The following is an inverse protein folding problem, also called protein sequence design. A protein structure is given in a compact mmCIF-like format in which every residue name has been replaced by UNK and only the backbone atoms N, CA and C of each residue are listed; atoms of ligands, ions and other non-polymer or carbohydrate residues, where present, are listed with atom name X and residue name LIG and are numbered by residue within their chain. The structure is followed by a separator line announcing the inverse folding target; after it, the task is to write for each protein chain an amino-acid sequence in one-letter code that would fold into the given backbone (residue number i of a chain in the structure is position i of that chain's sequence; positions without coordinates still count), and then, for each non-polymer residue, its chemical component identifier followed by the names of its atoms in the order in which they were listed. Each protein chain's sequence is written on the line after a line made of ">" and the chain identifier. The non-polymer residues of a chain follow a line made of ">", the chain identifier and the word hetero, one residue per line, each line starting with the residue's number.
data_IF_166068822487
#
_entry.id   IF_166068822487
#
_cell.length_a   1.000
_cell.length_b   1.000
_cell.length_c   1.000
_cell.angle_alpha   90.00
_cell.angle_beta   90.00
_cell.angle_gamma   90.00
#
_symmetry.space_group_name_H-M   'P 1'
#
loop_
_entity.id
_entity.type
_entity.pdbx_description
1 polymer ?
#
# COMPACT_ATOMS: atom_id res chain seq x y z
N UNK A 1 6.63 18.47 23.87
CA UNK A 1 5.59 18.24 23.51
C UNK A 1 5.75 17.48 21.71
N UNK A 2 6.34 18.24 20.49
CA UNK A 2 6.96 17.95 19.49
C UNK A 2 7.33 16.24 19.53
N UNK A 3 8.65 16.50 20.43
CA UNK A 3 9.09 15.06 19.99
C UNK A 3 8.53 13.96 20.43
N UNK A 4 7.09 14.13 21.29
CA UNK A 4 6.41 13.20 21.76
C UNK A 4 5.00 13.29 20.27
N UNK A 5 4.81 13.76 20.14
CA UNK A 5 3.47 13.61 18.36
C UNK A 5 4.27 13.35 17.31
N UNK A 6 5.46 13.84 17.09
CA UNK A 6 5.81 13.56 15.83
C UNK A 6 7.02 11.90 16.17
N UNK A 7 7.28 11.89 17.29
CA UNK A 7 7.88 10.47 17.22
C UNK A 7 7.05 9.49 17.84
N UNK A 8 5.47 9.61 18.08
CA UNK A 8 4.80 8.70 18.11
C UNK A 8 4.14 8.12 17.24
N UNK A 9 4.21 9.54 15.72
CA UNK A 9 3.05 9.28 14.99
C UNK A 9 4.55 8.47 13.97
N UNK A 10 5.65 8.48 13.93
CA UNK A 10 6.47 7.99 13.21
C UNK A 10 6.52 6.62 13.50
N UNK A 11 6.29 5.91 15.09
CA UNK A 11 6.19 4.71 15.71
C UNK A 11 5.14 4.39 14.77
N UNK A 12 3.61 4.87 14.70
CA UNK A 12 2.79 3.92 14.48
C UNK A 12 2.93 4.05 12.62
N UNK A 13 3.33 5.07 11.70
CA UNK A 13 3.66 5.25 10.35
C UNK A 13 4.35 4.17 9.87
N UNK A 14 5.61 4.13 10.61
CA UNK A 14 6.48 2.95 9.94
C UNK A 14 6.15 1.81 10.50
N UNK A 15 5.23 1.26 11.46
CA UNK A 15 4.73 0.30 11.99
C UNK A 15 3.44 -0.14 11.06
N UNK A 16 2.67 0.91 10.94
CA UNK A 16 1.28 0.13 9.51
C UNK A 16 2.32 -0.26 8.67
N UNK A 17 3.37 0.55 7.80
CA UNK A 17 4.07 0.09 6.77
C UNK A 17 5.04 -1.42 6.91
N UNK A 18 5.49 -1.46 7.77
CA UNK A 18 6.25 -3.09 8.42
C UNK A 18 5.27 -3.70 8.40
N UNK A 19 3.79 -3.41 8.97
CA UNK A 19 2.87 -4.51 8.57
C UNK A 19 2.36 -5.01 7.31
N UNK A 20 2.62 -4.06 6.22
CA UNK A 20 2.31 -4.90 4.97
C UNK A 20 3.52 -3.57 4.26
N UNK A 21 4.93 -4.25 4.40
CA UNK A 21 5.74 -3.79 3.56
C UNK A 21 5.95 -4.36 2.13
N UNK A 22 5.02 -4.97 1.59
CA UNK A 22 4.92 -5.67 0.42
C UNK A 22 4.08 -4.58 -0.30
N UNK A 23 3.29 -4.30 0.38
CA UNK A 23 2.37 -3.08 -0.37
C UNK A 23 3.05 -1.81 0.27
N UNK A 24 3.74 -1.29 0.61
CA UNK A 24 4.84 -0.42 0.68
C UNK A 24 5.86 -0.50 -0.66
N UNK A 25 6.41 -1.26 -0.54
CA UNK A 25 7.08 -1.70 -2.14
C UNK A 25 6.25 -1.45 -3.61
N UNK A 26 5.05 -2.15 -3.63
CA UNK A 26 4.41 -1.54 -4.83
C UNK A 26 3.88 -0.25 -5.22
N UNK A 27 3.62 0.19 -3.77
CA UNK A 27 3.99 2.48 -3.89
C UNK A 27 4.94 3.31 -4.18
N UNK A 28 6.28 2.21 -3.77
CA UNK A 28 7.10 2.67 -4.49
C UNK A 28 7.39 2.37 -6.00
N UNK A 29 7.60 1.45 -6.47
CA UNK A 29 7.28 1.12 -7.65
C UNK A 29 6.66 1.89 -8.48
N UNK A 30 5.63 2.04 -8.21
CA UNK A 30 4.58 3.12 -8.83
C UNK A 30 5.01 4.76 -8.85
N UNK A 31 5.57 4.79 -7.90
CA UNK A 31 6.46 6.09 -7.73
C UNK A 31 8.38 6.06 -8.71
N UNK A 32 8.59 4.72 -9.18
CA UNK A 32 9.46 4.92 -9.73
C UNK A 32 9.74 4.81 -11.42
N UNK A 33 7.91 4.32 -11.67
CA UNK A 33 7.57 4.37 -12.81
C UNK A 33 7.83 5.04 -13.87
N UNK A 34 8.32 5.80 -15.20
CA UNK A 34 8.37 6.26 -16.49
C UNK A 34 7.44 7.69 -16.10
N UNK A 35 6.11 7.55 -15.96
CA UNK A 35 5.37 8.50 -15.76
C UNK A 35 5.16 8.95 -14.34
N UNK A 36 5.72 8.42 -13.68
CA UNK A 36 5.80 9.20 -12.35
C UNK A 36 7.15 10.53 -12.30
N UNK A 37 8.11 9.60 -11.49
CA UNK A 37 8.89 10.07 -10.96
C UNK A 37 10.50 10.12 -12.28
N UNK A 38 9.84 8.88 -12.65
CA UNK A 38 11.50 8.13 -13.84
C UNK A 38 12.67 7.91 -12.94
N UNK A 39 12.39 6.71 -12.04
CA UNK A 39 13.46 6.31 -11.48
C UNK A 39 13.43 4.69 -11.70
N UNK A 40 13.59 4.21 -13.08
CA UNK A 40 13.71 2.94 -12.63
C UNK A 40 14.69 2.11 -12.88
N UNK A 41 16.15 2.53 -12.23
CA UNK A 41 16.99 2.19 -11.75
C UNK A 41 16.79 1.60 -9.97
N UNK A 42 16.14 2.17 -9.55
CA UNK A 42 15.12 1.98 -7.97
C UNK A 42 14.41 0.99 -8.19
N UNK A 43 13.80 0.68 -9.47
CA UNK A 43 12.76 -0.65 -9.08
C UNK A 43 13.69 -1.96 -8.56
N UNK A 44 14.40 -2.39 -8.50
CA UNK A 44 15.15 -3.48 -8.56
C UNK A 44 15.39 -3.62 -6.43
N UNK A 45 15.79 -2.26 -5.87
CA UNK A 45 15.58 -1.65 -4.94
C UNK A 45 14.89 -1.17 -3.66
N UNK A 46 13.17 -1.91 -5.19
CA UNK A 46 11.95 -1.24 -3.92
C UNK A 46 11.55 -1.63 -2.95
N UNK A 47 11.75 -3.09 -2.42
CA UNK A 47 11.30 -4.10 -1.39
C UNK A 47 12.46 -3.42 0.02
N UNK A 48 14.17 -3.53 -0.44
CA UNK A 48 15.12 -3.44 0.40
C UNK A 48 14.74 -1.60 0.74
N UNK A 49 14.24 -0.62 0.11
CA UNK A 49 14.02 0.75 0.15
C UNK A 49 12.62 0.38 1.36
N UNK A 50 11.68 -0.17 0.70
CA UNK A 50 10.81 -0.27 1.49
C UNK A 50 11.03 -1.23 3.10
N UNK A 51 11.64 -1.63 3.27
CA UNK A 51 11.90 -2.27 4.49
C UNK A 51 13.49 -1.36 5.22
N UNK A 52 14.35 -0.70 4.15
CA UNK A 52 14.72 0.29 5.16
C UNK A 52 13.97 1.73 5.97
N UNK A 53 13.05 2.10 4.62
CA UNK A 53 12.05 3.46 5.73
C UNK A 53 11.27 2.98 6.66
N UNK A 54 10.58 1.86 6.91
CA UNK A 54 9.87 1.39 7.77
C UNK A 54 10.74 1.50 9.60
N UNK A 55 11.69 0.53 8.91
CA UNK A 55 12.61 0.21 10.55
C UNK A 55 12.97 1.85 10.74
N UNK A 56 13.66 2.78 9.60
CA UNK A 56 13.78 4.37 9.89
C UNK A 56 12.85 4.84 10.34
N UNK A 57 11.61 4.65 10.47
CA UNK A 57 10.57 5.73 10.83
C UNK A 57 10.46 5.11 12.09
N UNK A 58 10.61 3.57 12.62
CA UNK A 58 10.33 3.27 14.24
C UNK A 58 11.57 3.67 14.74
N UNK A 59 12.38 3.51 14.39
CA UNK A 59 13.88 3.63 14.73
C UNK A 59 14.28 4.99 15.02
N UNK A 60 13.66 6.26 14.26
CA UNK A 60 13.91 7.57 14.68
C UNK A 60 12.79 7.93 15.45
N UNK A 61 11.51 7.50 15.46
CA UNK A 61 10.50 7.95 16.71
C UNK A 61 11.07 7.68 17.91
N UNK A 62 11.09 6.15 18.04
CA UNK A 62 11.53 5.60 19.32
C UNK A 62 13.13 6.57 19.94
N UNK A 63 13.61 6.77 19.01
CA UNK A 63 14.90 7.56 19.23
C UNK A 63 14.76 8.77 19.73
N UNK A 64 13.63 9.56 18.71
CA UNK A 64 13.04 11.20 19.24
C UNK A 64 12.45 11.01 20.97
N UNK A 65 11.38 9.86 20.84
CA UNK A 65 10.83 9.67 22.16
C UNK A 65 11.60 10.00 23.31
N UNK A 66 12.92 9.03 23.11
CA UNK A 66 13.94 8.30 24.25
C UNK A 66 15.13 9.71 24.21
N UNK A 67 15.26 10.35 23.41
CA UNK A 67 16.18 11.92 23.07
C UNK A 67 17.73 11.38 22.77
N UNK A 68 17.37 9.96 22.31
CA UNK A 68 18.70 9.48 21.99
C UNK A 68 19.50 9.97 20.75
N UNK A 69 20.69 10.11 20.88
CA UNK A 69 21.58 10.61 19.49
C UNK A 69 20.76 11.93 19.33
N UNK A 70 20.29 12.96 19.79
CA UNK A 70 19.50 14.11 19.21
C UNK A 70 19.85 14.49 18.25
N UNK A 71 21.22 15.19 17.39
CA UNK A 71 21.79 15.96 16.38
C UNK A 71 21.36 14.81 15.29
N UNK A 72 21.73 13.89 15.25
CA UNK A 72 21.62 12.74 14.05
C UNK A 72 19.93 12.39 13.94
N UNK A 73 19.34 12.45 14.87
CA UNK A 73 18.16 11.99 15.08
C UNK A 73 17.06 13.19 14.59
N UNK A 74 17.13 14.05 15.16
CA UNK A 74 16.41 15.47 14.24
C UNK A 74 16.86 15.74 13.06
N UNK A 75 18.62 15.40 12.68
CA UNK A 75 18.89 15.72 11.61
C UNK A 75 18.12 14.95 10.23
N UNK A 76 18.21 13.87 10.53
CA UNK A 76 17.50 12.25 9.80
C UNK A 76 16.31 12.62 9.86
N UNK A 77 15.45 13.31 10.69
CA UNK A 77 13.88 12.93 10.79
C UNK A 77 13.43 14.50 9.80
N UNK A 78 13.80 15.60 10.13
CA UNK A 78 14.20 16.66 9.25
C UNK A 78 14.30 16.39 7.63
N UNK A 79 15.34 15.45 7.62
CA UNK A 79 15.29 15.36 5.93
C UNK A 79 14.60 14.35 5.58
N UNK A 80 13.82 12.70 6.45
CA UNK A 80 12.75 12.28 5.73
C UNK A 80 11.47 13.17 5.75
N UNK A 81 10.93 14.19 6.81
CA UNK A 81 10.10 14.70 6.52
C UNK A 81 10.22 16.10 5.45
N UNK A 82 11.39 16.34 5.11
CA UNK A 82 10.98 17.86 3.68
C UNK A 82 10.93 16.54 2.31
N UNK A 83 11.58 15.77 2.68
CA UNK A 83 11.63 14.22 1.23
C UNK A 83 9.98 13.94 0.96
N UNK A 84 9.36 13.80 2.22
CA UNK A 84 7.70 13.29 2.25
C UNK A 84 6.83 13.93 2.36
N UNK A 85 6.85 15.75 2.23
CA UNK A 85 6.44 16.55 2.28
C UNK A 85 7.24 17.30 0.42
N UNK A 86 7.66 17.48 0.51
CA UNK A 86 8.04 17.43 -1.43
C UNK A 86 7.57 16.04 -2.14
N UNK A 87 7.42 14.87 -1.72
CA UNK A 87 6.95 13.73 -2.33
C UNK A 87 5.27 14.09 -2.14
N UNK A 88 5.16 14.56 -1.39
CA UNK A 88 2.95 14.45 -1.12
C UNK A 88 2.50 15.55 -1.99
N UNK A 89 3.79 16.73 -1.79
CA UNK A 89 3.24 17.99 -2.69
C UNK A 89 3.23 18.03 -4.31
N UNK A 90 4.17 16.73 -4.30
CA UNK A 90 4.57 16.11 -6.12
C UNK A 90 3.16 15.84 -6.49
N UNK A 91 2.83 14.78 -5.74
CA UNK A 91 1.50 14.23 -5.36
C UNK A 91 0.26 14.81 -5.78
N UNK A 92 0.27 15.89 -5.03
CA UNK A 92 -1.03 16.43 -4.90
C UNK A 92 -1.21 17.81 -5.72
N UNK A 93 -0.20 17.68 -6.27
CA UNK A 93 0.08 18.80 -7.93
C UNK A 93 0.17 17.98 -8.93
N UNK A 94 0.11 16.96 -8.90
CA UNK A 94 0.30 15.86 -10.50
C UNK A 94 -0.73 16.63 -11.30
N UNK A 95 -0.99 16.68 -12.26
CA UNK A 95 -1.84 17.14 -13.28
C UNK A 95 -1.32 16.17 -14.33
N UNK A 96 -2.87 15.10 -14.32
CA UNK A 96 -3.04 13.78 -14.99
C UNK A 96 -3.07 14.02 -16.82
N UNK A 97 -3.16 14.88 -17.39
CA UNK A 97 -3.66 15.65 -18.67
C UNK A 97 -2.01 16.42 -19.14
N UNK A 98 -1.26 16.32 -17.92
CA UNK A 98 0.29 16.72 -18.31
C UNK A 98 0.91 15.32 -18.98
N UNK A 99 1.77 15.79 -20.10
CA UNK A 99 2.51 15.17 -20.82
C UNK A 99 4.23 14.54 -20.36
N UNK A 100 5.50 14.40 -20.62
CA UNK A 100 6.59 14.80 -20.20
C UNK A 100 7.63 13.86 -20.95
N UNK A 101 8.79 14.70 -21.73
CA UNK A 101 9.60 13.73 -22.42
C UNK A 101 10.41 12.69 -21.47
N UNK A 102 10.49 11.46 -22.08
CA UNK A 102 11.41 11.00 -21.33
C UNK A 102 12.34 9.97 -22.46
N UNK A 103 13.50 9.70 -21.72
CA UNK A 103 14.60 9.12 -23.17
C UNK A 103 14.24 7.44 -22.37
N UNK A 104 13.51 6.54 -23.92
CA UNK A 104 13.53 5.34 -23.41
C UNK A 104 14.91 4.56 -23.59
N UNK A 105 14.50 3.35 -23.22
CA UNK A 105 15.80 2.01 -23.33
C UNK A 105 17.02 2.42 -24.50
N UNK A 106 16.46 2.58 -25.66
CA UNK A 106 17.05 2.80 -26.79
C UNK A 106 17.51 4.06 -27.06
N UNK A 107 17.54 5.21 -26.12
CA UNK A 107 18.30 6.44 -26.53
C UNK A 107 17.34 7.67 -27.25
N UNK A 108 16.00 7.42 -27.22
CA UNK A 108 15.14 8.12 -27.92
C UNK A 108 14.00 9.08 -26.96
N UNK A 109 13.76 10.14 -27.34
CA UNK A 109 13.22 10.72 -26.43
C UNK A 109 11.44 10.30 -27.09
N UNK A 110 11.03 9.94 -26.08
CA UNK A 110 9.67 9.63 -26.37
C UNK A 110 8.73 10.42 -24.86
N UNK A 111 7.81 11.26 -25.89
CA UNK A 111 6.22 11.68 -24.97
C UNK A 111 5.66 10.64 -24.29
N UNK A 112 5.56 10.55 -22.85
CA UNK A 112 4.39 9.87 -22.14
C UNK A 112 3.50 10.91 -21.10
N UNK A 113 2.22 10.32 -21.05
CA UNK A 113 1.28 10.50 -20.36
C UNK A 113 1.54 10.94 -19.01
N UNK A 114 1.50 11.77 -17.97
CA UNK A 114 1.80 11.84 -16.36
C UNK A 114 1.07 10.71 -15.84
N UNK A 115 1.49 10.13 -14.75
CA UNK A 115 1.26 9.21 -14.22
C UNK A 115 0.81 9.75 -12.65
N UNK A 116 0.00 10.00 -12.02
CA UNK A 116 -0.65 10.69 -11.54
C UNK A 116 -0.89 9.43 -10.00
N UNK A 117 -0.01 9.12 -9.12
CA UNK A 117 -0.10 8.25 -7.72
C UNK A 117 -1.30 8.47 -6.95
N UNK A 118 -2.11 7.94 -7.04
CA UNK A 118 -3.49 8.43 -6.11
C UNK A 118 -3.99 8.25 -4.85
N UNK A 119 -2.73 7.68 -4.09
CA UNK A 119 -2.17 7.44 -3.10
C UNK A 119 -0.55 7.31 -2.19
N UNK A 120 -0.31 8.12 -1.47
CA UNK A 120 1.18 8.29 -0.81
C UNK A 120 1.45 7.20 -0.43
N UNK A 121 0.76 6.24 0.21
CA UNK A 121 1.67 4.96 1.22
C UNK A 121 1.65 4.89 2.64
N UNK A 122 1.53 6.29 2.69
CA UNK A 122 2.05 7.02 4.37
C UNK A 122 1.27 5.94 5.53
N UNK A 123 0.14 5.72 5.24
CA UNK A 123 -0.49 4.82 6.36
C UNK A 123 -1.24 3.60 5.65
N UNK A 124 -1.19 3.16 4.44
CA UNK A 124 -1.06 2.36 3.57
C UNK A 124 -2.66 2.13 3.12
N UNK A 125 -3.03 1.00 3.05
CA UNK A 125 -5.20 0.76 3.38
C UNK A 125 -5.42 0.94 4.39
N UNK A 126 -4.62 1.31 5.71
CA UNK A 126 -5.46 1.48 6.67
C UNK A 126 -6.00 2.80 7.19
N UNK A 127 -5.50 3.73 6.25
CA UNK A 127 -6.22 5.18 6.25
C UNK A 127 -6.01 6.09 5.00
N UNK A 128 -7.06 5.13 4.02
CA UNK A 128 -7.20 6.19 2.92
C UNK A 128 -7.08 7.77 3.07
N UNK A 129 -6.38 8.77 2.67
CA UNK A 129 -6.09 9.76 2.83
C UNK A 129 -5.47 10.42 1.03
N UNK A 130 -6.57 11.40 0.77
CA UNK A 130 -5.92 12.19 -0.55
C UNK A 130 -4.74 12.56 -0.70
N UNK A 131 -4.01 12.74 -1.56
CA UNK A 131 -3.13 13.58 -1.68
C UNK A 131 -3.30 14.83 -0.95
N UNK A 132 -4.08 15.50 -1.34
CA UNK A 132 -3.76 17.01 -0.77
C UNK A 132 -3.69 16.66 0.67
N UNK A 133 -4.56 15.69 1.52
CA UNK A 133 -4.61 15.57 2.75
C UNK A 133 -3.36 14.95 3.61
N UNK A 134 -2.65 14.34 2.76
CA UNK A 134 -1.43 13.50 2.73
C UNK A 134 -0.45 14.94 2.73
N UNK A 135 -0.27 15.77 1.93
CA UNK A 135 0.34 16.95 2.31
C UNK A 135 0.30 17.86 2.85
N UNK A 136 -1.06 18.12 3.37
CA UNK A 136 -1.48 18.88 4.77
C UNK A 136 -0.90 17.84 5.98
N UNK A 137 -0.99 16.66 6.03
CA UNK A 137 -0.39 15.91 7.38
C UNK A 137 1.51 16.46 7.28
N UNK A 138 1.63 15.96 6.46
CA UNK A 138 3.27 16.22 6.37
C UNK A 138 4.28 17.43 6.27
N UNK A 139 3.56 18.82 5.81
CA UNK A 139 3.44 19.99 6.07
C UNK A 139 3.83 20.13 7.80
N UNK A 140 2.16 20.00 8.38
CA UNK A 140 1.87 20.27 9.80
C UNK A 140 2.75 19.64 10.53
N UNK A 141 3.14 17.83 10.10
CA UNK A 141 4.35 17.36 10.87
C UNK A 141 5.71 18.11 10.75
N UNK A 142 5.89 18.44 8.85
CA UNK A 142 7.93 19.22 8.97
C UNK A 142 7.27 20.64 10.22
N UNK A 143 6.24 21.04 9.93
CA UNK A 143 6.34 22.57 11.01
C UNK A 143 6.86 22.55 12.62
N UNK A 144 6.61 21.10 12.95
CA UNK A 144 6.60 20.27 14.29
C UNK A 144 7.82 19.92 14.44
N UNK A 145 8.39 19.40 13.21
CA UNK A 145 10.00 18.71 13.52
C UNK A 145 11.17 20.37 13.69
N UNK A 146 10.72 21.53 12.99
CA UNK A 146 11.37 22.83 13.39
C UNK A 146 11.73 23.08 14.89
N UNK A 147 11.05 23.13 15.87
CA UNK A 147 11.55 22.95 17.30
C UNK A 147 12.25 22.05 17.77
N UNK A 148 11.89 20.61 17.09
CA UNK A 148 12.80 19.41 17.48
C UNK A 148 14.31 19.37 16.78
N UNK A 149 14.91 20.41 15.89
CA UNK A 149 16.21 20.79 15.19
C UNK A 149 16.61 21.46 15.98
N UNK A 150 16.31 22.99 16.17
CA UNK A 150 15.92 24.36 16.92
C UNK A 150 16.83 23.27 18.21
N UNK A 151 16.01 22.03 19.19
CA UNK A 151 16.09 22.00 20.47
C UNK A 151 17.50 20.70 20.25
N UNK A 152 17.63 20.08 19.38
CA UNK A 152 18.82 19.32 19.19
C UNK A 152 20.35 20.01 19.08
N UNK A 153 19.88 21.29 18.16
CA UNK A 153 21.29 21.63 18.13
C UNK A 153 21.53 22.81 19.17
N UNK A 154 21.13 23.14 19.25
CA UNK A 154 20.93 23.86 21.24
C UNK A 154 21.63 23.26 22.08
N UNK A 155 21.19 21.80 22.71
CA UNK A 155 21.52 21.15 23.42
C UNK A 155 20.82 21.01 24.14
N UNK A 156 19.09 21.58 24.00
CA UNK A 156 18.03 20.60 24.75
C UNK A 156 17.26 19.42 24.72
N UNK A 157 17.86 19.47 23.57
CA UNK A 157 17.56 18.03 24.41
C UNK A 157 18.71 16.74 24.46
N UNK A 158 18.38 16.19 25.05
CA UNK A 158 19.39 15.02 25.25
C UNK A 158 19.07 13.65 25.79
N UNK A 159 19.52 12.38 25.97
CA UNK A 159 19.29 11.81 26.26
C UNK A 159 18.60 11.42 27.62
N UNK A 160 17.01 10.88 27.80
CA UNK A 160 16.04 11.14 28.62
C UNK A 160 17.07 10.52 30.02
N UNK A 161 16.53 10.93 31.10
CA UNK A 161 16.44 10.99 32.68
C UNK A 161 15.96 9.74 33.02
N UNK A 162 15.81 9.24 33.86
CA UNK A 162 14.99 8.03 34.57
C UNK A 162 13.28 8.90 34.72
N UNK A 163 13.09 9.61 35.23
CA UNK A 163 11.48 10.31 35.53
C UNK A 163 10.95 10.54 34.11
N UNK A 164 12.29 11.57 33.29
CA UNK A 164 11.64 11.96 32.03
C UNK A 164 11.25 11.39 30.81
N UNK A 165 12.01 10.35 30.88
CA UNK A 165 12.26 9.08 30.20
C UNK A 165 10.55 8.30 30.02
N UNK A 166 10.17 7.75 31.84
CA UNK A 166 9.02 7.64 32.35
C UNK A 166 7.84 8.05 31.69
N UNK A 167 8.01 9.51 32.18
CA UNK A 167 6.39 10.31 31.33
C UNK A 167 6.63 10.67 29.99
N UNK A 168 7.61 10.53 29.17
CA UNK A 168 7.64 10.73 27.72
C UNK A 168 7.19 9.47 26.91
N UNK A 169 7.85 8.29 27.59
CA UNK A 169 7.00 6.57 27.12
C UNK A 169 5.84 6.78 27.45
N UNK A 170 5.26 6.98 28.49
CA UNK A 170 4.11 6.70 28.82
C UNK A 170 3.10 7.72 27.85
N UNK A 171 3.49 8.93 27.90
CA UNK A 171 2.87 10.11 26.94
C UNK A 171 2.64 9.33 25.76
N UNK A 172 3.85 8.84 25.10
CA UNK A 172 4.13 8.22 23.96
C UNK A 172 2.95 6.77 23.48
N UNK A 173 3.10 6.21 24.58
CA UNK A 173 2.02 4.55 24.85
C UNK A 173 0.68 5.52 24.75
N UNK A 174 0.18 6.21 25.23
CA UNK A 174 -0.82 7.29 25.31
C UNK A 174 -1.39 7.43 23.77
N UNK A 175 -0.42 8.14 23.42
CA UNK A 175 -0.62 8.92 22.11
C UNK A 175 -1.09 7.85 20.70
N UNK A 176 -0.10 6.78 21.09
CA UNK A 176 -0.08 5.36 19.81
C UNK A 176 -0.92 4.59 20.44
N UNK A 177 -1.67 4.38 21.26
CA UNK A 177 -3.06 4.14 21.82
C UNK A 177 -4.30 4.64 21.54
N UNK A 178 -4.53 5.93 21.28
CA UNK A 178 -5.36 6.82 20.91
C UNK A 178 -5.53 6.74 19.81
N UNK A 179 -4.42 6.59 18.93
CA UNK A 179 -4.77 6.80 17.27
C UNK A 179 -4.71 4.78 16.68
N UNK A 180 -4.30 4.23 17.77
CA UNK A 180 -4.21 2.69 16.85
C UNK A 180 -5.55 2.07 17.74
N UNK A 181 -6.03 3.31 18.58
CA UNK A 181 -8.04 2.23 19.15
C UNK A 181 -8.53 3.14 18.07
N UNK A 182 -8.42 4.68 18.11
CA UNK A 182 -9.87 5.13 17.68
C UNK A 182 -9.88 5.45 16.03
N UNK A 183 -8.37 5.54 15.53
CA UNK A 183 -8.36 5.56 14.31
C UNK A 183 -7.87 3.73 12.94
N UNK A 184 -7.13 2.74 13.68
CA UNK A 184 -7.05 1.96 13.24
C UNK A 184 -7.30 0.50 13.31
N UNK A 185 -8.43 0.54 14.60
CA UNK A 185 -8.91 -0.71 15.06
C UNK A 185 -8.17 -1.41 15.55
N UNK A 186 -6.47 -1.15 15.77
CA UNK A 186 -5.67 -1.95 16.14
C UNK A 186 -4.99 -1.72 17.10
N UNK A 187 -4.79 -2.52 18.27
CA UNK A 187 -3.73 -2.47 19.71
C UNK A 187 -2.65 -2.78 19.55
N UNK A 188 -2.32 -3.34 18.61
CA UNK A 188 -0.88 -4.13 18.33
C UNK A 188 0.43 -2.70 18.32
N UNK A 189 0.30 -2.09 18.12
CA UNK A 189 1.24 -0.68 17.91
C UNK A 189 1.72 -0.32 19.40
N UNK A 190 0.33 -0.43 20.28
CA UNK A 190 1.07 -0.35 21.63
C UNK A 190 2.01 -1.17 22.46
N UNK A 191 1.84 -2.29 21.72
CA UNK A 191 2.64 -3.16 22.40
C UNK A 191 3.53 -3.44 22.05
N UNK A 192 3.97 -3.33 20.52
CA UNK A 192 5.62 -3.44 20.02
C UNK A 192 6.10 -1.86 20.35
N UNK A 193 5.24 -0.64 20.14
CA UNK A 193 6.13 0.24 20.96
C UNK A 193 6.62 0.22 22.56
N UNK A 194 5.85 -0.27 23.20
CA UNK A 194 5.93 -1.19 24.61
C UNK A 194 7.42 -1.48 24.52
N UNK A 195 7.52 -2.64 23.92
CA UNK A 195 8.62 -3.61 23.62
C UNK A 195 9.82 -3.07 23.30
N UNK A 196 9.62 -1.71 21.89
CA UNK A 196 10.57 -1.26 21.81
C UNK A 196 11.44 -0.28 22.43
N UNK A 197 10.61 0.09 22.97
CA UNK A 197 11.02 0.96 24.49
C UNK A 197 11.40 0.53 25.57
N UNK A 198 11.22 -0.84 25.62
CA UNK A 198 11.83 -1.54 26.91
C UNK A 198 12.86 -2.08 26.51
N UNK A 199 12.97 -2.79 25.30
CA UNK A 199 14.46 -3.11 24.79
C UNK A 199 15.47 -2.07 24.99
N UNK A 200 14.58 -0.71 23.97
CA UNK A 200 15.90 0.34 24.10
C UNK A 200 16.43 0.92 25.89
N UNK A 201 15.20 0.96 26.65
CA UNK A 201 15.63 1.59 28.35
C UNK A 201 16.63 0.24 28.58
N UNK A 202 16.28 -0.93 28.67
CA UNK A 202 17.15 -2.04 29.11
C UNK A 202 18.29 -2.21 28.70
N UNK A 203 18.75 -2.09 27.00
CA UNK A 203 20.46 -1.78 26.96
C UNK A 203 20.79 -0.57 27.45
N UNK A 204 20.09 0.65 28.01
CA UNK A 204 20.43 1.76 28.60
C UNK A 204 21.11 1.82 29.80
N UNK A 205 20.09 1.10 30.26
CA UNK A 205 20.78 0.79 31.86
C UNK A 205 21.79 -0.51 32.26
N UNK A 206 21.84 -1.30 31.42
CA UNK A 206 22.54 -2.51 31.24
C UNK A 206 24.41 -2.12 30.36
N UNK A 207 24.47 -0.49 29.39
CA UNK A 207 25.52 -0.42 29.09
C UNK A 207 25.62 0.99 29.72
N UNK A 208 26.65 1.24 29.92
CA UNK A 208 27.22 2.90 30.32
C UNK A 208 28.72 3.11 29.20
N UNK A 209 28.61 2.67 28.36
CA UNK A 209 29.83 2.80 27.34
C UNK A 209 29.63 4.38 26.75
N UNK A 210 30.48 4.74 25.63
CA UNK A 210 30.28 6.17 24.97
C UNK A 210 29.34 5.73 23.43
N UNK A 211 29.18 4.30 23.43
CA UNK A 211 28.45 3.62 22.30
C UNK A 211 27.30 3.21 22.83
N UNK A 212 26.42 3.42 24.15
CA UNK A 212 25.70 3.09 24.56
C UNK A 212 24.37 3.06 23.58
N UNK A 213 24.34 4.89 22.94
CA UNK A 213 22.84 5.10 22.29
C UNK A 213 22.98 4.10 21.24
N UNK A 214 24.43 4.17 20.31
CA UNK A 214 24.02 2.68 19.28
C UNK A 214 23.38 1.41 19.30
N UNK A 215 24.11 1.12 21.06
CA UNK A 215 23.94 -0.24 21.25
C UNK A 215 22.15 -0.14 21.50
N UNK A 216 21.48 0.98 22.13
CA UNK A 216 19.70 1.17 21.92
C UNK A 216 19.39 0.94 20.71
N UNK A 217 20.29 1.57 19.93
CA UNK A 217 19.58 2.05 18.50
C UNK A 217 19.41 0.51 17.33
N UNK A 218 21.01 -0.57 17.67
CA UNK A 218 20.75 -1.44 17.34
C UNK A 218 19.73 -2.80 17.74
N UNK A 219 19.49 -2.66 18.95
CA UNK A 219 18.68 -3.41 19.97
C UNK A 219 16.94 -3.25 19.35
N UNK A 220 16.56 -1.76 18.53
CA UNK A 220 15.65 -1.77 18.09
C UNK A 220 15.53 -2.16 16.78
N UNK A 221 16.46 -2.05 16.19
CA UNK A 221 16.59 -2.55 14.62
C UNK A 221 16.34 -4.22 14.67
N UNK A 222 17.02 -4.65 15.95
CA UNK A 222 16.73 -6.02 15.93
C UNK A 222 14.70 -6.27 16.29
N UNK A 223 14.20 -5.43 16.87
CA UNK A 223 13.00 -5.76 16.81
C UNK A 223 11.98 -5.56 15.36
N UNK A 224 12.48 -4.15 15.25
CA UNK A 224 11.97 -4.05 13.82
C UNK A 224 12.32 -4.98 12.96
N UNK A 225 13.33 -5.34 12.96
CA UNK A 225 13.50 -6.50 11.87
C UNK A 225 13.11 -8.12 12.20
N UNK A 226 12.98 -8.20 13.46
CA UNK A 226 12.59 -9.60 13.19
C UNK A 226 10.73 -9.69 13.15
N UNK A 227 10.14 -8.38 13.50
CA UNK A 227 8.96 -7.97 12.86
C UNK A 227 9.03 -8.11 11.52
N UNK A 228 9.61 -7.52 10.65
CA UNK A 228 9.21 -7.04 9.50
C UNK A 228 9.78 -8.94 8.81
N UNK A 229 10.93 -10.03 9.51
CA UNK A 229 11.08 -10.86 8.70
C UNK A 229 9.57 -11.53 9.09
N UNK A 230 8.87 -11.72 9.82
CA UNK A 230 7.97 -12.18 9.95
C UNK A 230 6.72 -11.72 9.08
N UNK A 231 6.23 -10.17 8.91
CA UNK A 231 5.46 -10.27 7.74
C UNK A 231 5.86 -10.46 6.72
N UNK A 232 7.12 -10.50 6.15
CA UNK A 232 7.52 -10.86 4.15
C UNK A 232 7.81 -12.32 4.38
N UNK A 233 7.33 -13.08 5.16
CA UNK A 233 7.64 -14.54 5.21
C UNK A 233 6.18 -15.08 5.39
N UNK A 234 5.47 -14.58 6.17
CA UNK A 234 4.14 -15.09 6.35
C UNK A 234 2.60 -13.75 5.42
N UNK A 235 1.99 -13.75 6.08
CA UNK A 235 1.10 -12.42 5.74
C UNK A 235 0.98 -11.19 7.01
N UNK A 236 0.38 -10.01 6.70
CA UNK A 236 0.40 -8.44 7.69
C UNK A 236 -0.33 -9.08 8.90
N UNK A 237 0.07 -8.86 9.71
CA UNK A 237 -0.69 -9.29 11.16
C UNK A 237 -2.33 -8.69 11.09
N UNK A 238 -2.42 -7.84 10.58
CA UNK A 238 -3.70 -6.94 10.15
C UNK A 238 -3.75 -6.48 9.06
N UNK A 239 -4.60 -7.46 8.17
CA UNK A 239 -5.67 -6.92 6.70
C UNK A 239 -6.14 -5.98 7.15
N UNK A 240 -5.86 -4.90 5.96
CA UNK A 240 -6.78 -3.58 5.93
C UNK A 240 -7.42 -3.70 4.03
N UNK A 241 -7.26 -4.75 3.55
CA UNK A 241 -7.61 -4.39 1.91
C UNK A 241 -8.88 -5.33 2.06
N UNK A 242 -9.66 -5.07 0.79
CA UNK A 242 -11.05 -5.45 0.64
C UNK A 242 -11.43 -7.13 0.87
N UNK A 243 -10.11 -7.41 0.82
CA UNK A 243 -9.91 -9.29 0.80
C UNK A 243 -9.67 -9.43 1.72
N UNK A 244 -9.70 -8.74 3.16
CA UNK A 244 -9.27 -9.15 4.72
C UNK A 244 -10.16 -10.23 5.21
N UNK A 245 -9.78 -11.17 6.10
CA UNK A 245 -10.61 -12.18 6.52
C UNK A 245 -11.61 -11.56 7.91
N UNK A 246 -12.77 -12.23 6.99
CA UNK A 246 -14.28 -11.72 7.08
C UNK A 246 -14.93 -10.93 6.18
N UNK A 247 -14.27 -10.30 5.22
CA UNK A 247 -15.02 -9.12 4.64
C UNK A 247 -15.35 -10.19 3.24
N UNK A 248 -16.80 -9.66 2.94
CA UNK A 248 -17.79 -10.08 1.58
C UNK A 248 -17.70 -9.70 0.30
N UNK A 249 -16.54 -10.50 -0.56
CA UNK A 249 -15.87 -10.13 -1.94
C UNK A 249 -17.41 -9.60 -2.58
N UNK A 250 -18.48 -10.32 -2.30
CA UNK A 250 -19.50 -9.92 -3.08
C UNK A 250 -20.11 -8.37 -3.03
N UNK A 251 -20.11 -8.31 -1.67
CA UNK A 251 -20.17 -6.85 -1.04
C UNK A 251 -19.11 -5.74 -1.56
N UNK A 252 -18.28 -6.05 -0.97
CA UNK A 252 -17.18 -5.21 -1.52
C UNK A 252 -16.86 -5.02 -2.86
N UNK A 253 -17.79 -5.67 -4.19
CA UNK A 253 -17.81 -5.42 -5.38
C UNK A 253 -19.00 -4.86 -6.37
N UNK A 254 -19.89 -4.38 -4.87
CA UNK A 254 -21.63 -3.97 -5.17
C UNK A 254 -21.14 -2.49 -5.77
N UNK A 255 -21.55 -2.28 -7.20
CA UNK A 255 -21.29 -0.47 -7.52
C UNK A 255 -22.67 0.39 -6.59
N UNK A 256 -22.46 1.27 -6.92
CA UNK A 256 -22.76 2.62 -6.22
C UNK A 256 -24.88 2.33 -6.52
N UNK A 257 -25.14 1.72 -7.99
CA UNK A 257 -26.51 2.13 -8.55
C UNK A 257 -27.08 0.85 -7.71
N UNK A 258 -26.36 -0.57 -7.54
CA UNK A 258 -27.10 -1.74 -6.64
C UNK A 258 -26.76 -1.23 -5.19
N UNK A 259 -26.36 -0.20 -4.41
CA UNK A 259 -26.31 0.09 -3.58
C UNK A 259 -27.27 1.11 -3.35
N UNK A 260 -27.79 1.79 -4.46
CA UNK A 260 -29.05 2.79 -4.40
C UNK A 260 -28.07 4.13 -3.90
N UNK A 261 -26.70 4.11 -3.98
CA UNK A 261 -25.81 5.57 -3.47
C UNK A 261 -25.32 6.52 -5.20
N UNK A 262 -24.69 7.49 -4.92
CA UNK A 262 -24.58 8.19 -5.51
C UNK A 262 -23.25 7.87 -5.87
N UNK A 263 -22.69 7.58 -7.40
CA UNK A 263 -21.53 7.08 -7.65
C UNK A 263 -20.63 8.69 -8.24
N UNK A 264 -19.42 8.13 -8.34
CA UNK A 264 -18.33 9.28 -8.82
C UNK A 264 -19.30 10.01 -10.38
N UNK A 265 -18.88 11.17 -10.55
CA UNK A 265 -19.31 11.53 -11.41
C UNK A 265 -17.79 12.16 -12.46
N UNK A 266 -18.34 11.69 -13.60
CA UNK A 266 -16.72 11.97 -14.69
C UNK A 266 -17.16 12.60 -15.89
N UNK A 267 -16.09 13.65 -16.56
CA UNK A 267 -16.46 14.23 -17.65
C UNK A 267 -15.01 13.97 -18.61
N UNK A 268 -15.82 13.71 -19.96
CA UNK A 268 -13.98 13.65 -20.32
C UNK A 268 -13.52 14.81 -20.93
N UNK A 269 -12.31 15.63 -21.14
CA UNK A 269 -11.51 16.27 -21.33
C UNK A 269 -11.06 16.71 -22.92
N UNK A 270 -12.23 17.41 -23.45
CA UNK A 270 -12.15 17.37 -24.78
C UNK A 270 -10.91 18.31 -25.35
N UNK A 271 -10.18 18.27 -26.06
CA UNK A 271 -8.98 18.83 -26.79
C UNK A 271 -9.50 19.88 -27.85
N UNK A 272 -9.70 21.57 -28.05
CA UNK A 272 -9.52 22.54 -28.95
C UNK A 272 -8.70 23.43 -29.06
N UNK A 273 -8.37 23.80 -30.27
CA UNK A 273 -7.78 24.62 -30.79
C UNK A 273 -8.11 26.05 -30.69
N UNK A 274 -8.00 27.05 -29.76
CA UNK A 274 -8.03 28.19 -30.51
C UNK A 274 -7.70 28.95 -31.19
N UNK A 275 -8.88 29.56 -32.33
CA UNK A 275 -7.86 29.77 -33.88
C UNK A 275 -7.35 31.12 -33.49
N UNK A 276 -7.52 32.04 -32.81
CA UNK A 276 -6.33 33.64 -32.53
C UNK A 276 -5.05 33.03 -32.39
N UNK A 277 -5.29 32.16 -31.15
CA UNK A 277 -3.70 31.93 -30.26
C UNK A 277 -2.86 31.11 -31.06
N UNK A 278 -3.67 29.91 -31.21
CA UNK A 278 -3.56 28.48 -31.71
C UNK A 278 -2.78 27.75 -30.91
N UNK A 279 -3.01 28.16 -29.13
CA UNK A 279 -3.43 27.29 -27.87
C UNK A 279 -3.93 26.12 -28.15
N UNK A 280 -4.20 25.26 -27.58
CA UNK A 280 -4.61 24.07 -26.76
C UNK A 280 -5.51 24.37 -25.62
N UNK A 281 -6.49 23.98 -25.42
CA UNK A 281 -7.34 24.31 -25.00
C UNK A 281 -8.40 23.11 -24.02
N UNK A 282 -8.13 22.61 -22.80
CA UNK A 282 -9.28 21.48 -22.70
C UNK A 282 -10.41 22.16 -22.56
N UNK A 283 -11.62 21.29 -22.34
CA UNK A 283 -12.76 22.08 -22.07
C UNK A 283 -13.46 20.49 -21.52
N UNK A 284 -13.80 20.50 -21.00
CA UNK A 284 -14.59 19.06 -20.06
C UNK A 284 -16.27 19.23 -20.62
N UNK A 285 -16.24 18.01 -20.95
CA UNK A 285 -17.50 17.14 -21.81
C UNK A 285 -18.82 17.82 -21.11
N UNK A 286 -19.07 18.23 -19.56
CA UNK A 286 -20.07 18.84 -18.72
C UNK A 286 -20.50 20.61 -19.02
N UNK A 287 -19.06 21.39 -19.59
CA UNK A 287 -19.02 22.39 -20.15
C UNK A 287 -18.88 22.67 -21.27
N UNK A 288 -18.70 21.64 -22.39
CA UNK A 288 -18.46 21.44 -24.07
C UNK A 288 -20.25 21.47 -24.08
N UNK A 289 -21.13 21.00 -23.37
CA UNK A 289 -22.40 20.78 -23.71
C UNK A 289 -22.97 22.01 -23.95
N UNK A 290 -22.82 22.98 -22.85
CA UNK A 290 -23.46 24.49 -22.25
C UNK A 290 -22.88 25.33 -23.46
N UNK A 291 -21.82 24.90 -24.33
CA UNK A 291 -21.04 26.40 -24.75
C UNK A 291 -21.04 26.00 -26.20
N UNK A 292 -21.50 24.93 -27.00
CA UNK A 292 -21.13 23.91 -28.37
C UNK A 292 -21.43 24.80 -29.64
N UNK A 293 -22.89 25.12 -28.90
CA UNK A 293 -23.61 26.06 -30.01
C UNK A 293 -23.58 27.22 -29.97
N UNK A 294 -22.62 27.99 -29.05
CA UNK A 294 -22.54 29.66 -29.18
C UNK A 294 -22.04 30.22 -30.29
N UNK A 295 -21.98 31.29 -30.60
CA UNK A 295 -21.28 31.80 -31.59
C UNK A 295 -20.12 32.14 -31.65
N UNK A 296 -19.95 32.56 -30.55
CA UNK A 296 -18.33 33.28 -30.04
C UNK A 296 -17.18 31.52 -29.85
N UNK A 297 -17.87 30.95 -29.59
CA UNK A 297 -17.36 29.13 -29.69
C UNK A 297 -16.95 28.32 -30.69
N UNK A 298 -17.80 28.56 -31.64
CA UNK A 298 -17.59 27.95 -33.33
C UNK A 298 -16.97 28.66 -34.05
N UNK A 299 -16.74 29.81 -33.77
CA UNK A 299 -16.11 31.22 -34.43
C UNK A 299 -14.54 30.92 -34.17
N UNK A 300 -14.55 30.64 -32.38
CA UNK A 300 -13.07 30.91 -32.02
C UNK A 300 -12.67 29.25 -32.02
N UNK A 301 -13.04 28.68 -31.87
CA UNK A 301 -12.72 27.18 -31.55
C UNK A 301 -12.60 26.10 -32.17
N UNK A 302 -11.76 25.13 -32.81
CA UNK A 302 -11.80 24.29 -33.75
C UNK A 302 -11.74 22.92 -32.81
N UNK A 303 -12.20 21.72 -33.06
CA UNK A 303 -11.61 20.44 -32.39
C UNK A 303 -10.19 19.90 -32.94
N UNK A 304 -9.90 19.87 -32.00
CA UNK A 304 -8.84 18.99 -32.01
C UNK A 304 -9.19 17.16 -31.65
N UNK A 305 -9.30 16.83 -30.73
CA UNK A 305 -9.75 15.62 -30.19
C UNK A 305 -11.00 15.67 -29.15
N UNK A 306 -12.04 14.52 -29.32
CA UNK A 306 -13.24 14.54 -28.21
C UNK A 306 -12.67 13.23 -27.48
N UNK A 307 -11.30 12.37 -28.16
CA UNK A 307 -11.38 11.08 -27.01
C UNK A 307 -9.97 11.82 -26.16
N UNK A 308 -10.11 12.71 -24.74
CA UNK A 308 -9.43 12.78 -23.72
C UNK A 308 -9.62 12.14 -22.69
N UNK A 309 -9.24 12.08 -21.91
CA UNK A 309 -9.18 11.34 -20.71
C UNK A 309 -10.00 11.51 -19.58
N UNK A 310 -11.04 10.55 -18.86
CA UNK A 310 -11.85 11.01 -17.56
C UNK A 310 -11.09 11.86 -16.80
N UNK A 311 -12.09 12.83 -16.63
CA UNK A 311 -12.02 13.65 -15.12
C UNK A 311 -12.76 13.60 -14.19
N UNK A 312 -12.56 13.37 -13.14
CA UNK A 312 -13.39 13.21 -12.34
C UNK A 312 -14.24 14.77 -11.50
N UNK A 313 -15.18 14.85 -11.77
CA UNK A 313 -15.84 15.89 -10.98
C UNK A 313 -16.78 16.13 -9.67
N UNK A 314 -16.79 14.72 -9.46
CA UNK A 314 -17.10 14.99 -7.56
C UNK A 314 -17.12 13.51 -7.48
N UNK A 315 -17.00 13.16 -6.16
CA UNK A 315 -16.65 11.95 -5.28
C UNK A 315 -18.07 11.11 -5.44
N UNK A 316 -17.68 10.05 -4.99
CA UNK A 316 -19.29 9.31 -5.19
C UNK A 316 -18.17 7.75 -4.58
N UNK A 317 -19.65 7.22 -4.00
CA UNK A 317 -19.12 5.49 -3.70
C UNK A 317 -18.55 4.88 -4.66
N UNK A 318 -17.38 4.58 -4.61
CA UNK A 318 -16.70 3.85 -5.70
C UNK A 318 -16.64 2.05 -4.90
N UNK A 319 -17.05 0.94 -5.34
CA UNK A 319 -16.89 -0.17 -5.02
C UNK A 319 -14.97 -0.23 -4.59
N UNK A 320 -14.73 -1.43 -3.51
CA UNK A 320 -13.71 -1.15 -2.90
C UNK A 320 -12.79 -2.34 -3.74
N UNK A 321 -13.84 -3.23 -4.66
CA UNK A 321 -13.22 -4.13 -5.50
C UNK A 321 -13.57 -3.59 -7.27
N UNK A 322 -12.59 -3.33 -7.64
CA UNK A 322 -13.49 -2.65 -8.93
C UNK A 322 -13.29 -3.46 -10.13
N UNK A 323 -12.37 -4.22 -10.21
CA UNK A 323 -11.43 -5.07 -11.35
C UNK A 323 -11.32 -6.84 -11.40
N UNK A 324 -12.17 -7.27 -10.39
CA UNK A 324 -11.79 -8.47 -10.08
C UNK A 324 -12.67 -9.65 -11.12
N UNK A 325 -11.64 -10.18 -12.12
CA UNK A 325 -11.80 -11.06 -13.08
C UNK A 325 -11.94 -12.33 -13.03
N UNK A 326 -12.10 -12.86 -12.96
CA UNK A 326 -11.93 -14.54 -12.82
C UNK A 326 -11.96 -14.96 -14.34
N UNK A 327 -10.81 -15.06 -15.48
CA UNK A 327 -11.25 -15.93 -16.51
C UNK A 327 -10.29 -17.12 -17.02
N UNK A 328 -11.47 -18.18 -17.33
CA UNK A 328 -11.16 -19.68 -17.66
C UNK A 328 -10.49 -19.45 -19.02
N UNK A 329 -10.06 -20.72 -19.86
CA UNK A 329 -9.36 -21.43 -20.73
C UNK A 329 -10.45 -20.52 -21.91
N UNK A 330 -11.41 -19.89 -21.85
CA UNK A 330 -12.16 -20.29 -23.14
C UNK A 330 -12.04 -18.71 -23.19
N UNK A 331 -11.91 -18.25 -22.41
CA UNK A 331 -11.84 -16.72 -22.35
C UNK A 331 -13.13 -15.46 -21.87
N UNK A 332 -14.09 -16.53 -20.93
CA UNK A 332 -15.12 -16.37 -20.47
C UNK A 332 -14.92 -15.59 -18.86
N UNK A 333 -15.45 -14.78 -18.41
CA UNK A 333 -15.44 -14.60 -17.14
C UNK A 333 -15.92 -15.19 -16.19
N UNK A 334 -15.58 -15.98 -15.52
CA UNK A 334 -16.56 -16.77 -14.40
C UNK A 334 -16.34 -16.46 -12.67
N UNK A 335 -16.49 -14.90 -12.68
CA UNK A 335 -16.28 -14.83 -11.14
C UNK A 335 -17.57 -15.17 -10.17
N UNK A 336 -18.65 -14.64 -11.46
CA UNK A 336 -19.81 -14.89 -10.51
C UNK A 336 -19.96 -16.18 -10.21
N UNK A 337 -20.02 -17.43 -11.21
CA UNK A 337 -20.21 -18.55 -10.50
C UNK A 337 -19.13 -19.07 -9.36
N UNK A 338 -17.43 -18.85 -9.30
CA UNK A 338 -17.49 -19.04 -8.35
C UNK A 338 -17.28 -18.14 -6.78
N UNK A 339 -18.01 -16.87 -6.77
CA UNK A 339 -18.29 -16.18 -5.77
C UNK A 339 -19.56 -16.65 -5.21
N UNK A 340 -20.38 -17.40 -6.09
CA UNK A 340 -22.10 -17.76 -6.05
C UNK A 340 -22.08 -19.33 -5.27
N UNK A 341 -20.32 -19.64 -5.88
CA UNK A 341 -20.57 -21.38 -5.49
C UNK A 341 -21.12 -21.46 -3.77
N UNK A 342 -22.55 -22.22 -3.44
CA UNK A 342 -22.36 -22.82 -2.15
C UNK A 342 -21.67 -23.62 -1.68
N UNK A 343 -21.19 -22.61 -0.81
CA UNK A 343 -20.21 -23.84 0.43
C UNK A 343 -18.28 -23.20 -0.03
N UNK A 344 -17.65 -24.15 0.54
CA UNK A 344 -15.90 -23.74 0.39
C UNK A 344 -15.82 -23.65 -0.70
N UNK A 345 -14.59 -22.75 -1.25
CA UNK A 345 -13.87 -22.37 -2.40
C UNK A 345 -12.70 -21.78 -1.38
N UNK A 346 -11.70 -22.71 -2.36
CA UNK A 346 -10.43 -23.07 -1.77
C UNK A 346 -9.51 -22.53 -2.92
N UNK A 347 -8.53 -21.24 -2.80
CA UNK A 347 -8.26 -20.53 -4.19
C UNK A 347 -6.90 -20.18 -3.66
N UNK A 348 -5.62 -20.76 -4.42
CA UNK A 348 -4.30 -21.17 -4.42
C UNK A 348 -3.93 -19.54 -5.81
N UNK A 349 -2.77 -18.68 -4.88
CA UNK A 349 -3.08 -17.55 -6.00
C UNK A 349 -1.61 -17.31 -5.91
N UNK A 350 -1.15 -17.26 -7.35
CA UNK A 350 0.19 -16.43 -7.82
C UNK A 350 0.07 -15.50 -8.89
N UNK A 351 0.65 -14.50 -7.76
CA UNK A 351 0.64 -13.32 -8.94
C UNK A 351 1.82 -13.45 -10.05
N UNK A 352 2.81 -14.85 -9.71
CA UNK A 352 4.00 -14.71 -10.38
C UNK A 352 4.26 -16.81 -10.46
N UNK A 353 3.67 -16.92 -11.30
CA UNK A 353 4.14 -18.35 -11.84
C UNK A 353 5.72 -18.39 -11.21
N UNK A 354 6.66 -18.29 -12.60
CA UNK A 354 8.18 -18.37 -11.98
C UNK A 354 8.70 -18.07 -10.84
N UNK A 355 8.56 -16.48 -10.43
CA UNK A 355 8.44 -16.52 -8.70
C UNK A 355 8.41 -17.35 -7.82
N UNK A 356 7.26 -18.01 -7.94
CA UNK A 356 6.26 -18.67 -7.19
C UNK A 356 6.57 -19.98 -7.14
N UNK A 357 7.40 -20.67 -8.27
CA UNK A 357 7.35 -22.18 -8.77
C UNK A 357 7.35 -23.33 -7.87
N UNK A 358 7.04 -23.99 -7.62
CA UNK A 358 6.55 -25.23 -6.80
C UNK A 358 6.49 -25.07 -5.50
N UNK A 359 6.94 -23.62 -5.29
CA UNK A 359 6.75 -23.07 -3.29
C UNK A 359 5.55 -23.96 -2.74
N UNK A 360 5.81 -24.46 -1.61
CA UNK A 360 4.48 -25.10 -0.78
C UNK A 360 3.69 -25.68 -1.60
N UNK A 361 3.63 -26.22 -2.95
CA UNK A 361 3.14 -27.07 -3.50
C UNK A 361 2.39 -28.52 -3.80
N UNK A 362 3.18 -28.80 -2.59
CA UNK A 362 2.92 -29.96 -2.41
C UNK A 362 1.91 -30.55 -0.94
N UNK A 363 1.94 -29.19 -0.45
CA UNK A 363 1.22 -29.13 1.06
C UNK A 363 -0.12 -28.49 0.48
N UNK A 364 0.04 -27.86 -0.72
CA UNK A 364 -1.16 -26.98 -1.65
C UNK A 364 -2.47 -28.31 -2.28
N UNK A 365 -1.46 -29.02 -2.88
CA UNK A 365 -1.41 -30.55 -3.52
C UNK A 365 -2.45 -31.53 -2.38
N UNK A 366 -1.59 -31.99 -1.27
CA UNK A 366 -2.08 -32.32 -0.35
C UNK A 366 -3.63 -32.17 0.06
N UNK A 367 -3.92 -30.61 0.53
CA UNK A 367 -4.98 -29.94 1.10
C UNK A 367 -6.34 -29.72 0.23
N UNK A 368 -6.00 -29.75 -1.18
CA UNK A 368 -6.61 -29.33 -2.39
C UNK A 368 -7.22 -31.26 -2.60
N UNK A 369 -6.60 -31.93 -2.40
CA UNK A 369 -6.97 -33.43 -2.54
C UNK A 369 -7.84 -33.63 -1.86
N UNK A 370 -7.82 -33.11 -0.61
CA UNK A 370 -8.74 -33.60 0.75
C UNK A 370 -9.92 -32.85 0.65
N UNK A 371 -10.05 -31.76 0.76
CA UNK A 371 -11.13 -30.59 -0.32
C UNK A 371 -11.93 -30.62 -0.83
N UNK A 372 -11.45 -31.39 -2.21
CA UNK A 372 -12.23 -31.76 -3.02
C UNK A 372 -12.69 -32.81 -2.99
N UNK A 373 -12.60 -34.15 -2.39
CA UNK A 373 -13.55 -35.14 -1.72
C UNK A 373 -14.06 -34.94 -1.12
N UNK A 374 -14.31 -33.86 0.25
CA UNK A 374 -15.33 -33.32 0.46
C UNK A 374 -16.46 -32.19 -0.21
N UNK A 375 -16.39 -32.09 -1.24
CA UNK A 375 -17.33 -31.18 -2.19
C UNK A 375 -16.80 -29.79 -2.55
N UNK A 376 -15.86 -29.71 -1.77
CA UNK A 376 -15.02 -28.28 -2.03
C UNK A 376 -14.63 -27.86 -3.02
N UNK A 377 -14.94 -26.45 -3.57
CA UNK A 377 -14.56 -26.19 -5.28
C UNK A 377 -12.85 -25.84 -5.06
N UNK A 378 -12.20 -25.97 -5.41
CA UNK A 378 -10.54 -25.52 -5.55
C UNK A 378 -9.73 -25.22 -7.01
N UNK A 379 -9.35 -23.89 -6.92
CA UNK A 379 -9.02 -23.28 -8.02
C UNK A 379 -7.78 -22.74 -8.20
N UNK A 380 -6.68 -22.39 -9.11
CA UNK A 380 -5.73 -21.28 -9.13
C UNK A 380 -5.99 -20.02 -9.54
N UNK A 381 -5.54 -18.69 -8.88
CA UNK A 381 -5.38 -17.76 -9.59
C UNK A 381 -4.06 -17.14 -10.22
N UNK A 382 -3.78 -16.72 -11.55
CA UNK A 382 -3.31 -16.43 -11.87
C UNK A 382 -3.14 -14.84 -12.98
N UNK A 383 -1.64 -14.45 -13.47
CA UNK A 383 -1.42 -13.79 -14.26
C UNK A 383 -1.08 -14.19 -15.73
N UNK A 384 -0.86 -15.38 -15.52
CA UNK A 384 -0.38 -16.04 -16.60
C UNK A 384 -1.33 -16.33 -17.97
N UNK A 385 -0.93 -16.52 -19.33
CA UNK A 385 -1.77 -16.91 -20.41
C UNK A 385 -1.84 -18.56 -19.53
N UNK A 386 -3.59 -19.01 -20.25
CA UNK A 386 -4.02 -20.09 -20.32
C UNK A 386 -3.09 -21.91 -20.47
N UNK A 387 -1.86 -21.48 -21.43
CA UNK A 387 -0.55 -22.30 -21.88
C UNK A 387 -0.06 -22.61 -20.60
N UNK A 388 0.25 -21.57 -20.19
CA UNK A 388 1.44 -21.56 -19.25
C UNK A 388 0.78 -22.06 -17.66
N UNK A 389 -0.25 -21.76 -17.48
CA UNK A 389 -1.18 -22.56 -16.42
C UNK A 389 -1.30 -23.71 -16.61
N UNK A 390 -1.69 -24.29 -17.29
CA UNK A 390 -1.71 -25.75 -18.16
C UNK A 390 -0.43 -26.45 -17.93
N UNK A 391 0.66 -25.74 -18.09
CA UNK A 391 2.04 -26.30 -18.11
C UNK A 391 2.66 -26.20 -16.37
N UNK A 392 1.89 -25.66 -15.96
CA UNK A 392 2.32 -25.20 -14.46
C UNK A 392 1.78 -26.46 -13.57
N UNK A 393 0.36 -26.52 -14.16
CA UNK A 393 -0.63 -27.67 -13.65
C UNK A 393 0.11 -28.81 -13.93
N UNK A 394 0.04 -29.30 -14.92
CA UNK A 394 0.58 -30.97 -14.99
C UNK A 394 2.06 -30.66 -14.85
N UNK A 395 3.28 -29.88 -14.79
CA UNK A 395 4.89 -29.91 -13.71
C UNK A 395 4.27 -30.09 -12.78
N UNK A 396 3.40 -29.46 -11.95
CA UNK A 396 3.37 -29.90 -10.59
C UNK A 396 2.46 -30.74 -9.97
N UNK A 397 1.50 -31.35 -10.66
CA UNK A 397 0.39 -32.42 -10.56
C UNK A 397 -0.98 -31.37 -9.62
N UNK A 398 -0.98 -30.13 -9.68
CA UNK A 398 -1.96 -29.42 -9.24
C UNK A 398 -3.25 -30.18 -9.69
N UNK A 399 -4.12 -30.72 -8.49
CA UNK A 399 -5.83 -31.42 -9.00
C UNK A 399 -6.54 -30.30 -9.48
N UNK A 400 -6.44 -29.07 -9.42
CA UNK A 400 -7.36 -27.84 -9.54
C UNK A 400 -7.30 -27.35 -10.77
N UNK A 401 -7.98 -26.90 -12.00
CA UNK A 401 -7.93 -25.37 -12.16
C UNK A 401 -7.41 -24.60 -12.32
N UNK A 402 -6.58 -23.87 -13.34
CA UNK A 402 -5.81 -22.47 -12.98
C UNK A 402 -6.53 -21.69 -14.11
N UNK A 403 -7.45 -20.41 -13.72
CA UNK A 403 -7.72 -19.40 -14.17
C UNK A 403 -7.04 -17.83 -14.48
N UNK A 404 -7.08 -17.21 -15.08
CA UNK A 404 -6.38 -15.71 -15.34
C UNK A 404 -6.95 -15.04 -14.26
N UNK A 405 -6.34 -14.16 -13.93
CA UNK A 405 -6.47 -13.05 -12.81
C UNK A 405 -5.89 -11.71 -13.41
N UNK A 406 -6.13 -10.74 -13.06
CA UNK A 406 -4.78 -8.96 -13.50
C UNK A 406 -3.90 -9.03 -11.70
N UNK A 407 -2.92 -8.79 -12.27
CA UNK A 407 -1.64 -8.93 -11.70
C UNK A 407 -1.94 -8.05 -10.04
N UNK A 408 -2.54 -6.83 -10.63
CA UNK A 408 -3.04 -5.93 -9.41
C UNK A 408 -3.71 -6.34 -8.45
N UNK A 409 -4.74 -6.95 -8.96
CA UNK A 409 -5.77 -7.63 -7.93
C UNK A 409 -5.47 -8.61 -7.43
N UNK A 410 -4.56 -9.56 -8.02
CA UNK A 410 -3.72 -10.87 -7.58
C UNK A 410 -2.49 -10.38 -5.98
N UNK A 411 -2.03 -9.34 -6.31
CA UNK A 411 -1.64 -8.36 -5.24
C UNK A 411 -2.25 -8.04 -3.83
N UNK A 412 -3.56 -7.19 -4.50
CA UNK A 412 -4.27 -7.14 -3.23
C UNK A 412 -4.68 -8.12 -2.65
N UNK A 413 -5.31 -9.25 -3.24
CA UNK A 413 -5.49 -10.66 -2.72
C UNK A 413 -5.07 -11.30 -1.27
N UNK A 414 -3.45 -11.24 -1.80
CA UNK A 414 -3.17 -11.63 -0.66
C UNK A 414 -1.15 -11.46 -1.05
N UNK A 415 -0.98 -11.19 0.32
CA UNK A 415 0.78 -10.90 0.06
C UNK A 415 1.78 -11.77 -0.06
N UNK A 416 1.46 -12.96 -0.30
CA UNK A 416 2.47 -14.32 -0.64
C UNK A 416 2.21 -14.52 -2.39
N UNK A 417 3.32 -14.67 -2.66
CA UNK A 417 3.26 -15.75 -3.47
C UNK A 417 4.11 -17.18 -4.02
N UNK A 418 3.50 -18.54 -3.93
CA UNK A 418 1.96 -18.16 -3.38
C UNK A 418 1.63 -17.79 -2.66
N UNK A 419 0.14 -17.71 -2.69
CA UNK A 419 -0.73 -17.41 -0.82
C UNK A 419 -1.75 -18.39 -1.34
N UNK A 420 -2.60 -18.83 -0.25
CA UNK A 420 -3.74 -19.37 -0.32
C UNK A 420 -4.76 -18.68 0.30
N UNK A 421 -6.10 -18.63 0.21
CA UNK A 421 -7.36 -18.17 0.47
C UNK A 421 -8.47 -18.87 0.07
N UNK A 422 -9.06 -19.01 1.99
CA UNK A 422 -10.38 -19.85 1.84
C UNK A 422 -11.24 -18.65 1.82
N UNK A 423 -12.41 -18.75 1.48
CA UNK A 423 -13.74 -18.69 1.13
C UNK A 423 -15.05 -19.24 1.31
N UNK A 424 -16.29 -18.82 1.91
CA UNK A 424 -17.31 -19.54 2.08
C UNK A 424 -18.63 -18.70 1.40
N UNK A 425 -19.32 -18.79 0.79
CA UNK A 425 -20.63 -17.93 0.22
C UNK A 425 -19.94 -16.79 -0.02
N UNK A 426 -18.79 -16.31 -0.16
CA UNK A 426 -18.23 -15.14 -1.00
C UNK A 426 -17.71 -14.07 0.29
N UNK A 427 -16.99 -14.76 1.31
CA UNK A 427 -16.60 -14.37 3.05
C UNK A 427 -15.98 -14.93 2.77
N UNK A 428 -14.19 -14.08 3.14
CA UNK A 428 -12.60 -14.45 3.10
C UNK A 428 -12.86 -15.15 4.70
N UNK A 429 -13.13 -16.04 4.55
CA UNK A 429 -12.30 -17.26 5.80
C UNK A 429 -11.65 -16.94 6.70
N UNK A 430 -10.36 -17.37 5.84
CA UNK A 430 -8.90 -17.09 6.27
C UNK A 430 -7.79 -17.14 5.25
N UNK A 431 -6.91 -17.10 5.20
CA UNK A 431 -5.65 -16.61 3.99
C UNK A 431 -4.41 -16.86 4.85
N UNK A 432 -3.37 -17.80 4.12
CA UNK A 432 -2.14 -17.97 4.26
C UNK A 432 -1.14 -18.19 3.61
N UNK A 433 0.12 -17.91 3.85
CA UNK A 433 1.23 -18.02 2.71
C UNK A 433 1.43 -19.18 2.56
N UNK A 434 2.55 -19.58 1.46
CA UNK A 434 2.80 -20.46 0.58
C UNK A 434 3.64 -21.78 2.28
N UNK A 435 4.02 -21.07 3.27
CA UNK A 435 4.65 -21.27 4.29
C UNK A 435 3.90 -21.91 5.62
N UNK A 436 2.46 -21.40 5.07
CA UNK A 436 1.74 -21.49 6.20
C UNK A 436 0.57 -22.39 6.07
N UNK A 437 0.64 -23.05 4.80
CA UNK A 437 -0.43 -24.21 4.69
C UNK A 437 -1.22 -25.18 5.34
N UNK A 438 -2.31 -24.82 5.78
CA UNK A 438 -2.86 -25.60 6.79
C UNK A 438 -3.31 -27.25 6.02
N UNK A 439 -3.24 -28.06 7.39
CA UNK A 439 -3.97 -29.25 7.02
C UNK A 439 -5.54 -29.27 6.66
N UNK A 440 -5.74 -30.23 6.42
CA UNK A 440 -7.37 -29.66 6.38
C UNK A 440 -8.47 -30.26 7.32
N UNK A 441 -8.17 -31.30 8.41
CA UNK A 441 -8.52 -31.55 9.38
C UNK A 441 -8.47 -29.99 10.28
N UNK A 442 -7.63 -28.71 10.41
CA UNK A 442 -7.52 -27.62 10.92
C UNK A 442 -8.02 -26.86 10.54
N UNK A 443 -9.17 -26.98 9.07
CA UNK A 443 -9.89 -26.07 8.70
C UNK A 443 -11.39 -26.68 8.83
N UNK A 444 -11.87 -27.49 9.44
CA UNK A 444 -12.74 -28.67 9.80
C UNK A 444 -13.08 -28.23 11.05
N UNK A 445 -12.06 -28.20 11.87
CA UNK A 445 -11.95 -28.17 13.47
C UNK A 445 -12.83 -27.25 13.89
#
# INVERSE_FOLDING_TARGET
>A
MCRLLVGSLFIVSGLIKSNDAMGFMYKLEEYFEPGALNLPGLEEYALSLSVLICIGEILLGVAMVIGALPKLTATLTGVLMAFFTWLTWYTANCDPFATKMIVDATGASVEIANQCVLACGCFGNAIPLTPYESFIKDLVLSVLTVPILIGAFNGWTRLNEKREGLVLITGSLVVIYAFGAGMLHWNFPVLFAAIAYAVAEGLKVRFSSKYREWIMAAGVIVVCGLFQYYTLNHLPVKDYRPYAVGESVIENRKSADELGLEGPQYATAYTFKNKETLEDTIILSTDWIKIYNEPWFKEGFETVSFDGDEVKLSDGYEPLIMDFQIVDGDGEDVVDEILQFEGDVLIHVSKDLDAGAGLGQEALNALATQAMSKGWKVIGLTNAPFDQNESYRTKFNAPYPFYTCDQTELKIVVRSNPGLVWMRDGIIQEKWSWRDVPTFDTLVD
#
